data_IF_702436616787
#
_entry.id   IF_702436616787
#
_cell.length_a   1.000
_cell.length_b   1.000
_cell.length_c   1.000
_cell.angle_alpha   90.00
_cell.angle_beta   90.00
_cell.angle_gamma   90.00
#
_symmetry.space_group_name_H-M   'P 1'
#
loop_
_entity.id
_entity.type
_entity.pdbx_description
1 polymer ?
#
# COMPACT_ATOMS: atom_id res chain seq x y z
N UNK A 1 11.40 25.55 -9.14
CA UNK A 1 11.40 24.33 -9.60
C UNK A 1 9.87 24.40 -10.01
N UNK A 2 10.24 23.99 -11.68
CA UNK A 2 9.04 23.84 -12.44
C UNK A 2 7.93 22.40 -11.39
N UNK A 3 7.01 22.88 -11.62
CA UNK A 3 5.60 21.84 -11.03
C UNK A 3 5.83 21.29 -12.56
N UNK A 4 6.42 20.01 -12.80
CA UNK A 4 6.39 19.36 -13.78
C UNK A 4 4.94 18.17 -13.51
N UNK A 5 3.86 19.20 -14.39
CA UNK A 5 2.53 18.03 -14.48
C UNK A 5 2.68 16.65 -14.62
N UNK A 6 2.11 16.02 -14.24
CA UNK A 6 1.78 14.38 -14.45
C UNK A 6 1.96 14.57 -15.78
N UNK A 7 2.19 13.37 -16.41
CA UNK A 7 2.19 12.65 -17.47
C UNK A 7 0.81 11.33 -17.86
N UNK A 8 -0.14 11.55 -18.83
CA UNK A 8 -0.73 10.19 -18.41
C UNK A 8 -0.62 9.23 -18.97
N UNK A 9 0.21 9.24 -19.69
CA UNK A 9 1.00 7.99 -20.81
C UNK A 9 1.88 7.44 -19.65
N UNK A 10 2.77 8.56 -18.80
CA UNK A 10 3.72 7.72 -17.74
C UNK A 10 2.89 7.37 -16.61
N UNK A 11 1.63 7.50 -15.99
CA UNK A 11 0.93 7.43 -15.17
C UNK A 11 0.31 5.70 -15.80
N UNK A 12 -0.11 5.86 -17.16
CA UNK A 12 -0.43 4.77 -17.39
C UNK A 12 0.01 3.71 -17.33
N UNK A 13 1.83 4.15 -17.51
CA UNK A 13 2.44 2.83 -17.48
C UNK A 13 3.03 2.51 -15.85
N UNK A 14 3.26 3.35 -14.99
CA UNK A 14 2.86 2.93 -13.81
C UNK A 14 2.27 2.04 -13.20
N UNK A 15 0.74 2.49 -13.38
CA UNK A 15 -0.83 1.89 -13.21
C UNK A 15 -0.11 0.19 -13.81
N UNK A 16 0.33 -0.08 -14.73
CA UNK A 16 0.03 -1.55 -15.69
C UNK A 16 1.47 -2.07 -14.48
N UNK A 17 2.65 -1.24 -14.25
CA UNK A 17 3.73 -1.90 -13.64
C UNK A 17 3.52 -2.75 -12.12
N UNK A 18 2.67 -1.57 -11.41
CA UNK A 18 1.96 -1.95 -10.31
C UNK A 18 1.06 -3.01 -10.16
N UNK A 19 0.21 -3.34 -11.04
CA UNK A 19 -1.30 -4.13 -11.47
C UNK A 19 0.06 -5.55 -11.94
N UNK A 20 1.12 -5.25 -12.50
CA UNK A 20 1.59 -6.56 -12.28
C UNK A 20 2.64 -7.04 -11.09
N UNK A 21 2.86 -6.02 -10.67
CA UNK A 21 3.82 -6.21 -9.26
C UNK A 21 2.49 -7.01 -8.07
N UNK A 22 1.63 -5.93 -8.05
CA UNK A 22 0.33 -6.72 -7.21
C UNK A 22 -0.49 -8.35 -7.98
N UNK A 23 -0.42 -8.82 -8.99
CA UNK A 23 -0.54 -9.96 -9.36
C UNK A 23 0.62 -11.31 -8.86
N UNK A 24 1.90 -10.84 -8.81
CA UNK A 24 3.40 -11.34 -8.50
C UNK A 24 2.95 -11.56 -6.78
N UNK A 25 2.95 -10.40 -6.58
CA UNK A 25 2.62 -11.09 -4.99
C UNK A 25 1.44 -11.70 -3.97
N UNK A 26 0.16 -11.60 -5.00
CA UNK A 26 -0.70 -12.55 -4.75
C UNK A 26 -0.70 -13.34 -4.89
N UNK A 27 -0.42 -13.80 -6.35
CA UNK A 27 0.33 -15.48 -6.73
C UNK A 27 0.97 -15.88 -5.76
N UNK A 28 1.99 -15.42 -5.06
CA UNK A 28 2.82 -16.45 -4.47
C UNK A 28 3.43 -15.85 -3.09
N UNK A 29 2.37 -15.06 -2.48
CA UNK A 29 1.62 -14.72 -1.00
C UNK A 29 2.36 -15.61 0.10
N UNK A 30 2.23 -17.02 -0.34
CA UNK A 30 2.79 -18.53 0.70
C UNK A 30 4.42 -18.91 0.56
N UNK A 31 4.94 -17.79 -0.35
CA UNK A 31 6.27 -17.83 0.16
C UNK A 31 6.89 -16.62 1.14
N UNK A 32 6.70 -15.97 1.25
CA UNK A 32 7.08 -15.53 1.93
C UNK A 32 5.41 -14.13 2.62
N UNK A 33 4.89 -14.48 3.13
CA UNK A 33 3.09 -13.50 3.29
C UNK A 33 3.64 -12.47 4.03
N UNK A 34 4.80 -11.58 5.00
CA UNK A 34 4.48 -10.40 5.62
C UNK A 34 5.21 -9.69 4.10
N UNK A 35 6.26 -10.10 3.44
CA UNK A 35 6.90 -9.28 2.31
C UNK A 35 5.46 -9.26 1.32
N UNK A 36 5.17 -10.45 0.96
CA UNK A 36 4.28 -10.94 0.27
C UNK A 36 3.38 -8.97 0.08
N UNK A 37 2.32 -9.47 1.08
CA UNK A 37 1.36 -8.47 1.98
C UNK A 37 1.89 -7.03 2.04
N UNK A 38 2.92 -6.53 2.26
CA UNK A 38 3.92 -5.55 2.47
C UNK A 38 3.85 -4.95 0.49
N UNK A 39 4.27 -5.56 0.17
CA UNK A 39 4.35 -5.67 -1.81
C UNK A 39 3.09 -5.31 -2.63
N UNK A 40 2.14 -6.18 -1.96
CA UNK A 40 0.30 -5.90 -2.23
C UNK A 40 0.13 -4.57 -1.85
N UNK A 41 -0.06 -3.98 -0.60
CA UNK A 41 -0.19 -3.51 -0.24
C UNK A 41 -0.14 -2.09 -0.56
N UNK A 42 1.12 -2.03 -0.90
CA UNK A 42 2.07 -0.62 -1.60
C UNK A 42 1.45 0.03 -2.98
N UNK A 43 1.81 -1.62 -4.37
CA UNK A 43 0.93 -1.41 -4.82
C UNK A 43 -0.10 -0.85 -5.49
N UNK A 44 -0.97 -1.80 -4.88
CA UNK A 44 -2.46 -1.27 -4.68
C UNK A 44 -2.31 -0.14 -4.25
N UNK A 45 -1.87 0.91 -3.16
CA UNK A 45 -2.18 2.40 -3.01
C UNK A 45 -1.48 3.50 -4.16
N UNK A 46 -0.66 2.97 -4.63
CA UNK A 46 0.21 3.45 -5.82
C UNK A 46 -0.94 3.92 -6.95
N UNK A 47 -1.31 2.39 -6.99
CA UNK A 47 -2.10 2.72 -8.29
C UNK A 47 -3.42 3.14 -8.09
N UNK A 48 -4.18 3.13 -6.93
CA UNK A 48 -5.27 4.34 -6.12
C UNK A 48 -5.13 5.87 -7.31
N UNK A 49 -3.94 6.11 -5.83
CA UNK A 49 -3.29 7.33 -6.80
C UNK A 49 -3.14 7.76 -8.21
N UNK A 50 -2.60 6.53 -8.73
CA UNK A 50 -2.30 6.84 -10.52
C UNK A 50 -3.64 6.77 -10.81
N UNK A 51 -4.56 5.80 -10.97
CA UNK A 51 -5.70 6.14 -11.17
C UNK A 51 -6.52 7.39 -11.24
N UNK A 52 -6.93 7.99 -9.79
CA UNK A 52 -7.06 9.28 -9.50
C UNK A 52 -6.38 10.39 -10.31
N UNK A 53 -5.19 10.49 -10.51
CA UNK A 53 -4.29 11.03 -11.44
C UNK A 53 -4.74 11.15 -12.68
N UNK A 54 -4.80 9.80 -13.34
CA UNK A 54 -5.64 9.99 -14.60
C UNK A 54 -6.95 10.46 -14.45
N UNK A 55 -7.78 10.07 -13.72
CA UNK A 55 -8.69 10.96 -13.85
C UNK A 55 -9.17 12.13 -13.92
N UNK A 56 -8.50 12.75 -12.94
CA UNK A 56 -8.19 14.43 -12.17
C UNK A 56 -7.64 14.84 -13.97
N UNK A 57 -6.55 14.17 -14.38
CA UNK A 57 -6.22 14.74 -15.74
C UNK A 57 -7.50 14.69 -16.89
N UNK A 58 -8.42 13.59 -16.94
CA UNK A 58 -8.93 13.26 -18.09
C UNK A 58 -10.44 14.13 -17.66
N UNK A 59 -10.90 15.10 -17.10
CA UNK A 59 -11.91 15.73 -16.51
C UNK A 59 -13.26 14.46 -16.25
N UNK A 60 -12.64 12.96 -15.92
CA UNK A 60 -13.76 12.16 -15.53
C UNK A 60 -13.54 11.72 -13.85
N UNK A 61 -15.11 12.08 -12.77
CA UNK A 61 -15.28 11.62 -11.92
C UNK A 61 -16.07 9.55 -12.04
N UNK A 62 -14.79 9.47 -11.88
CA UNK A 62 -15.62 7.82 -11.96
C UNK A 62 -14.59 7.33 -11.18
N UNK A 63 -14.09 7.06 -9.51
CA UNK A 63 -13.51 6.98 -8.82
C UNK A 63 -13.97 5.81 -8.06
N UNK A 64 -13.76 4.46 -7.65
CA UNK A 64 -14.70 3.15 -7.51
C UNK A 64 -13.93 3.86 -5.78
N UNK A 65 -14.71 3.79 -4.73
CA UNK A 65 -14.12 4.15 -3.20
C UNK A 65 -13.11 3.87 -3.06
N UNK A 66 -12.18 4.19 -2.91
CA UNK A 66 -10.82 3.88 -2.29
C UNK A 66 -10.82 3.88 -1.21
N UNK A 67 -11.86 4.65 -0.57
CA UNK A 67 -11.55 4.77 0.84
C UNK A 67 -12.09 3.63 1.91
N UNK A 68 -12.94 2.82 1.95
CA UNK A 68 -12.92 1.56 2.36
C UNK A 68 -11.82 0.78 2.48
N UNK A 69 -11.08 0.70 1.50
CA UNK A 69 -10.05 -0.17 1.26
C UNK A 69 -8.69 0.58 1.74
N UNK A 70 -8.36 1.60 1.99
CA UNK A 70 -7.20 2.04 2.71
C UNK A 70 -7.42 2.43 3.77
N UNK A 71 -8.56 2.32 4.92
CA UNK A 71 -8.90 1.98 5.99
C UNK A 71 -8.69 0.93 6.44
N UNK A 72 -9.34 -0.05 5.46
CA UNK A 72 -8.83 -1.68 6.18
C UNK A 72 -7.64 -2.26 5.71
N UNK A 73 -6.63 -1.97 5.19
CA UNK A 73 -5.33 -2.09 4.82
C UNK A 73 -5.02 -1.14 5.77
N UNK A 74 -4.90 -0.11 5.70
CA UNK A 74 -4.25 0.39 7.49
C UNK A 74 -4.21 0.11 8.65
N UNK A 75 -5.88 -0.43 8.88
CA UNK A 75 -6.85 -0.84 10.12
C UNK A 75 -5.42 -2.36 10.99
N UNK A 76 -5.08 -3.19 9.54
CA UNK A 76 -4.05 -4.10 10.21
C UNK A 76 -2.95 -3.84 10.16
N UNK A 77 -2.45 -3.16 9.21
CA UNK A 77 -0.71 -2.80 9.43
C UNK A 77 -1.01 -2.00 10.92
N UNK A 78 -1.52 -1.23 11.38
CA UNK A 78 -1.52 -0.31 12.29
C UNK A 78 -1.75 -1.18 13.71
N UNK A 79 -2.70 -1.88 13.46
CA UNK A 79 -2.63 -3.17 14.73
C UNK A 79 -1.35 -3.97 14.71
N UNK A 80 -0.93 -4.52 13.85
CA UNK A 80 0.66 -4.96 13.87
C UNK A 80 1.80 -4.33 14.83
N UNK A 81 1.45 -2.88 13.97
CA UNK A 81 2.34 -1.88 14.77
C UNK A 81 2.52 -1.49 16.12
N UNK A 82 0.64 -1.87 16.78
CA UNK A 82 0.73 -1.13 17.89
C UNK A 82 0.88 -2.90 18.98
N UNK A 83 0.95 -3.74 18.19
CA UNK A 83 1.41 -5.33 19.11
C UNK A 83 2.84 -5.24 19.16
N UNK A 84 3.55 -5.19 17.94
CA UNK A 84 5.07 -5.21 17.98
C UNK A 84 5.45 -4.12 19.11
N UNK A 85 4.84 -2.79 19.23
CA UNK A 85 5.42 -1.82 20.04
C UNK A 85 5.41 -2.75 21.77
N UNK A 86 4.12 -3.20 21.91
CA UNK A 86 3.53 -3.92 23.11
C UNK A 86 4.81 -4.76 23.67
N UNK A 87 5.05 -5.37 22.25
CA UNK A 87 6.35 -6.66 22.61
C UNK A 87 7.54 -6.16 23.16
N UNK A 88 7.75 -4.59 23.01
CA UNK A 88 8.92 -4.26 23.58
C UNK A 88 8.98 -3.94 24.87
N UNK A 89 8.28 -3.70 25.53
CA UNK A 89 8.04 -3.70 26.79
C UNK A 89 8.20 -4.91 27.94
N UNK A 90 8.58 -6.25 27.44
CA UNK A 90 9.19 -7.20 28.15
C UNK A 90 10.44 -7.82 28.03
N UNK A 91 11.38 -6.65 27.56
CA UNK A 91 13.39 -7.02 28.41
C UNK A 91 13.32 -6.83 29.69
N UNK A 92 12.65 -6.99 30.92
CA UNK A 92 12.81 -6.79 31.77
C UNK A 92 12.81 -8.18 32.16
N UNK A 93 14.48 -8.87 32.93
CA UNK A 93 14.44 -10.36 33.02
C UNK A 93 14.12 -10.06 34.21
N UNK A 94 13.10 -10.89 35.20
CA UNK A 94 12.28 -11.01 36.24
C UNK A 94 13.75 -11.48 36.78
N UNK A 95 14.42 -11.40 37.23
CA UNK A 95 15.46 -12.41 38.16
C UNK A 95 16.29 -11.53 39.37
N UNK A 96 16.05 -10.00 39.08
CA UNK A 96 16.55 -8.98 40.16
C UNK A 96 15.62 -9.14 40.94
N UNK A 97 15.13 -9.68 42.11
CA UNK A 97 14.57 -9.72 43.64
C UNK A 97 15.75 -10.37 44.27
#
# INVERSE_FOLDING_TARGET
MQNQQFDIETLKRIRNKLDYIYSIAKCNYNDHPELMDTIENLAQVANMFANVRIHELNDRIEISGPQGFIVSKLANAYSRMKDYEKQKDSDFPTWKL
#
